data_IF_993641440992
#
_entry.id   IF_993641440992
#
_cell.length_a   1.000
_cell.length_b   1.000
_cell.length_c   1.000
_cell.angle_alpha   90.00
_cell.angle_beta   90.00
_cell.angle_gamma   90.00
#
_symmetry.space_group_name_H-M   'P 1'
#
loop_
_entity.id
_entity.type
_entity.pdbx_description
1 polymer ?
#
# COMPACT_ATOMS: atom_id res chain seq x y z
N UNK A 1 19.06 -12.36 7.87
CA UNK A 1 18.67 -11.31 8.69
C UNK A 1 17.47 -10.25 8.08
N UNK A 2 16.83 -10.28 8.67
CA UNK A 2 15.28 -9.92 7.91
C UNK A 2 15.18 -8.46 8.72
N UNK A 3 15.78 -7.62 7.81
CA UNK A 3 15.80 -6.16 8.57
C UNK A 3 14.61 -5.38 8.98
N UNK A 4 14.51 -5.54 10.36
CA UNK A 4 12.84 -5.19 10.99
C UNK A 4 13.20 -3.75 11.31
N UNK A 5 11.65 -2.88 10.77
CA UNK A 5 11.13 -1.83 11.29
C UNK A 5 11.35 -1.86 12.82
N UNK A 6 12.70 -1.78 13.51
CA UNK A 6 12.81 -0.69 14.44
C UNK A 6 13.68 0.43 13.83
N UNK A 7 14.31 0.21 13.06
CA UNK A 7 15.01 1.46 11.96
C UNK A 7 14.26 2.55 11.59
N UNK A 8 14.36 3.58 11.57
CA UNK A 8 13.92 4.58 10.53
C UNK A 8 14.15 4.31 9.44
N UNK A 9 15.06 4.56 8.82
CA UNK A 9 15.55 4.26 7.87
C UNK A 9 15.17 3.39 6.92
N UNK A 10 14.78 2.13 7.64
CA UNK A 10 14.25 1.42 6.77
C UNK A 10 12.62 1.09 6.30
N UNK A 11 12.21 2.24 7.55
CA UNK A 11 10.81 2.45 7.56
C UNK A 11 9.97 3.29 6.01
N UNK A 12 11.06 4.17 6.04
CA UNK A 12 10.96 5.11 5.04
C UNK A 12 11.40 5.37 3.61
N UNK A 13 11.27 3.84 3.18
CA UNK A 13 11.92 3.06 1.96
C UNK A 13 10.63 2.15 1.45
N UNK A 14 9.98 2.16 2.48
CA UNK A 14 8.33 1.82 2.51
C UNK A 14 7.26 2.13 2.41
N UNK A 15 7.73 4.07 2.76
CA UNK A 15 6.70 4.97 2.41
C UNK A 15 6.21 4.89 3.76
N UNK A 16 6.63 4.10 5.16
CA UNK A 16 6.40 4.00 6.73
C UNK A 16 7.09 5.31 7.09
N UNK A 17 6.36 6.44 7.53
CA UNK A 17 7.07 7.19 8.33
C UNK A 17 6.96 7.25 10.41
N UNK A 18 7.43 7.66 10.70
CA UNK A 18 7.51 7.42 12.30
C UNK A 18 5.79 8.01 12.61
N UNK A 19 5.13 8.35 12.02
CA UNK A 19 3.91 8.24 12.60
C UNK A 19 2.74 7.08 12.14
N UNK A 20 3.08 6.55 11.01
CA UNK A 20 3.00 5.32 10.38
C UNK A 20 3.21 3.85 11.80
N UNK A 21 4.62 4.12 12.25
CA UNK A 21 4.77 3.35 13.15
C UNK A 21 4.46 3.42 14.31
N UNK A 22 4.03 4.62 14.77
CA UNK A 22 3.07 4.59 16.11
C UNK A 22 1.90 4.39 15.65
N UNK A 23 1.19 4.75 14.81
CA UNK A 23 -0.60 4.42 14.78
C UNK A 23 -0.59 3.02 14.12
N UNK A 24 0.63 2.13 14.25
CA UNK A 24 0.40 0.71 13.92
C UNK A 24 1.04 -0.14 15.58
N UNK A 25 1.86 0.26 16.35
CA UNK A 25 2.32 -0.19 17.44
C UNK A 25 1.94 0.21 18.83
N UNK A 26 1.09 1.84 18.86
CA UNK A 26 0.52 2.02 19.91
C UNK A 26 -1.13 1.98 20.36
N UNK A 27 -1.27 1.44 21.60
CA UNK A 27 -2.86 1.16 21.65
C UNK A 27 -3.66 1.54 22.05
N UNK A 28 -4.34 1.49 20.35
CA UNK A 28 -5.32 2.61 20.01
C UNK A 28 -6.81 1.38 19.37
N UNK A 29 -7.84 1.86 19.77
CA UNK A 29 -9.13 0.96 19.35
C UNK A 29 -9.57 2.05 18.55
N UNK A 30 -9.94 1.63 17.31
CA UNK A 30 -11.35 1.93 16.17
C UNK A 30 -12.15 1.49 16.33
N UNK A 31 -13.36 2.24 16.58
CA UNK A 31 -14.63 1.90 16.37
C UNK A 31 -15.45 2.75 16.01
N UNK A 32 -16.41 2.26 14.51
CA UNK A 32 -17.44 2.42 14.07
C UNK A 32 -18.88 2.51 14.57
N UNK A 33 -19.69 3.16 14.31
CA UNK A 33 -21.06 3.39 14.63
C UNK A 33 -21.49 3.66 16.19
N UNK A 34 -20.25 4.28 16.63
CA UNK A 34 -20.28 4.43 18.34
C UNK A 34 -20.22 6.43 17.94
N UNK A 35 -20.63 6.95 19.05
CA UNK A 35 -20.72 8.11 18.96
C UNK A 35 -21.02 9.43 17.78
N UNK A 36 -20.28 10.22 18.15
CA UNK A 36 -20.25 11.01 16.78
C UNK A 36 -19.77 10.31 15.29
N UNK A 37 -19.56 9.40 15.53
CA UNK A 37 -19.46 8.15 13.96
C UNK A 37 -20.36 7.11 13.88
N UNK A 38 -21.79 7.39 14.55
CA UNK A 38 -22.69 6.24 14.62
C UNK A 38 -23.46 6.12 12.52
N UNK A 39 -23.68 7.34 12.09
CA UNK A 39 -24.59 7.63 11.01
C UNK A 39 -24.01 8.33 10.32
N UNK A 40 -22.22 8.48 9.86
CA UNK A 40 -21.36 8.98 8.92
C UNK A 40 -20.55 7.70 8.17
N UNK A 41 -20.60 7.42 6.87
CA UNK A 41 -19.90 6.52 6.69
C UNK A 41 -18.60 6.97 6.53
N UNK A 42 -17.47 6.26 6.89
CA UNK A 42 -16.04 6.32 6.78
C UNK A 42 -15.54 7.06 7.74
N UNK A 43 -16.24 7.39 8.83
CA UNK A 43 -16.15 8.20 10.06
C UNK A 43 -16.03 6.96 11.77
N UNK A 44 -15.01 8.11 12.03
CA UNK A 44 -14.73 6.54 13.30
C UNK A 44 -13.98 7.11 14.54
N UNK A 45 -14.40 7.04 15.67
CA UNK A 45 -13.93 7.12 16.96
C UNK A 45 -12.66 6.14 17.47
N UNK A 46 -11.95 6.81 17.84
CA UNK A 46 -10.34 6.22 18.37
C UNK A 46 -10.32 6.75 19.29
N UNK A 47 -10.16 5.67 20.40
CA UNK A 47 -9.97 5.67 21.68
C UNK A 47 -8.69 5.54 21.42
N UNK A 48 -7.54 6.27 22.00
CA UNK A 48 -6.61 5.89 22.61
C UNK A 48 -5.57 5.61 24.11
N UNK A 49 -4.58 4.68 24.12
CA UNK A 49 -4.10 4.24 25.45
C UNK A 49 -4.83 5.38 26.67
N UNK A 50 -4.77 6.50 26.66
CA UNK A 50 -4.88 7.48 27.81
C UNK A 50 -6.14 7.33 28.40
N UNK A 51 -7.22 7.23 26.86
CA UNK A 51 -8.56 7.03 27.25
C UNK A 51 -9.35 8.66 26.44
N UNK A 52 -8.21 9.06 25.54
CA UNK A 52 -8.90 10.46 24.74
C UNK A 52 -9.26 9.77 23.61
N UNK A 53 -10.68 10.64 23.36
CA UNK A 53 -11.33 10.06 21.89
C UNK A 53 -11.24 10.77 20.95
N UNK A 54 -11.06 10.50 19.94
CA UNK A 54 -10.69 11.64 18.72
C UNK A 54 -11.72 11.25 17.59
N UNK A 55 -12.18 11.75 17.20
CA UNK A 55 -13.59 11.70 15.62
C UNK A 55 -12.50 12.13 15.05
N UNK A 56 -12.41 10.73 13.73
CA UNK A 56 -11.89 10.68 12.71
C UNK A 56 -12.06 10.00 11.47
N UNK A 57 -12.09 11.10 10.29
CA UNK A 57 -12.60 10.88 9.07
C UNK A 57 -11.57 10.35 8.04
N UNK A 58 -11.78 9.27 7.82
CA UNK A 58 -10.59 8.58 6.67
C UNK A 58 -10.37 8.89 5.15
N UNK A 59 -11.73 9.95 4.73
CA UNK A 59 -12.29 10.00 3.18
C UNK A 59 -11.63 11.20 3.39
N UNK A 60 -11.48 12.03 3.99
CA UNK A 60 -10.99 13.52 3.67
C UNK A 60 -9.51 13.35 4.88
N UNK A 61 -9.54 12.34 5.45
CA UNK A 61 -7.89 12.81 6.00
C UNK A 61 -7.92 13.36 7.33
N UNK A 62 -9.10 13.67 8.07
CA UNK A 62 -9.35 14.96 9.14
C UNK A 62 -9.63 13.71 10.19
N UNK A 63 -8.67 15.25 11.62
CA UNK A 63 -8.85 14.40 12.38
C UNK A 63 -9.01 15.61 13.34
N UNK A 64 -9.70 15.22 14.43
CA UNK A 64 -10.02 16.36 15.40
C UNK A 64 -9.14 16.09 16.78
N UNK A 65 -7.80 15.49 16.33
CA UNK A 65 -7.09 15.45 17.60
C UNK A 65 -5.65 16.79 17.50
N UNK A 66 -4.88 17.37 18.78
CA UNK A 66 -4.28 18.48 18.47
C UNK A 66 -2.85 18.76 17.50
N UNK A 67 -3.03 17.43 17.13
CA UNK A 67 -1.75 16.92 16.05
C UNK A 67 -2.02 17.49 15.01
N UNK A 68 -3.64 16.96 14.51
CA UNK A 68 -4.05 17.56 13.00
C UNK A 68 -4.49 18.73 12.90
N UNK A 69 -4.45 19.09 14.22
CA UNK A 69 -5.12 20.72 14.65
C UNK A 69 -3.90 21.61 14.25
N UNK A 70 -2.82 21.39 15.15
CA UNK A 70 -2.10 22.69 15.17
C UNK A 70 -0.28 21.97 14.37
N UNK A 71 -0.47 20.69 13.91
CA UNK A 71 1.17 20.19 14.12
C UNK A 71 1.69 19.91 12.54
N UNK A 72 0.88 19.78 11.76
CA UNK A 72 0.89 19.76 10.16
C UNK A 72 1.54 20.99 9.16
N UNK A 73 2.17 20.73 8.47
CA UNK A 73 2.95 19.06 7.91
C UNK A 73 5.05 19.04 8.58
N UNK A 74 5.44 17.99 8.34
CA UNK A 74 6.30 17.78 8.82
C UNK A 74 7.42 17.86 7.87
N UNK A 75 8.43 17.71 8.36
CA UNK A 75 10.14 17.81 6.80
C UNK A 75 9.74 16.85 6.14
N UNK A 76 9.25 16.12 6.53
CA UNK A 76 9.08 14.48 5.52
C UNK A 76 7.72 14.56 4.16
N UNK A 77 7.06 16.31 4.16
CA UNK A 77 5.65 16.27 3.92
C UNK A 77 4.72 15.63 4.18
N UNK A 78 4.45 14.85 5.55
CA UNK A 78 3.23 13.98 5.47
C UNK A 78 2.35 15.40 6.60
N UNK A 79 0.74 14.68 5.90
CA UNK A 79 -0.31 15.94 6.25
C UNK A 79 -1.61 14.72 6.71
N UNK A 80 -1.27 13.56 7.55
CA UNK A 80 -2.17 12.84 8.45
C UNK A 80 -0.98 12.37 9.53
N UNK A 81 -2.08 12.73 11.05
CA UNK A 81 -2.27 12.41 11.70
C UNK A 81 -1.94 10.52 12.03
N UNK A 82 -1.31 9.98 13.53
CA UNK A 82 -1.47 8.87 13.61
C UNK A 82 -3.11 8.13 13.93
N UNK A 83 -3.98 8.60 14.09
CA UNK A 83 -5.17 8.23 14.44
C UNK A 83 -5.80 8.15 13.20
N UNK A 84 -5.79 8.81 12.28
CA UNK A 84 -6.15 8.83 10.82
C UNK A 84 -5.24 7.70 9.89
N UNK A 85 -3.98 7.73 10.23
CA UNK A 85 -3.27 6.09 9.80
C UNK A 85 -4.01 4.73 10.20
N UNK A 86 -4.16 4.95 11.66
CA UNK A 86 -4.26 3.77 12.44
C UNK A 86 -5.97 3.49 12.03
N UNK A 87 -6.89 4.51 11.65
CA UNK A 87 -8.57 3.90 11.65
C UNK A 87 -8.14 3.64 10.02
N UNK A 88 -7.14 3.69 8.86
CA UNK A 88 -7.24 3.32 7.80
C UNK A 88 -6.45 1.97 7.54
N UNK A 89 -5.57 2.16 8.20
CA UNK A 89 -4.78 0.86 8.22
C UNK A 89 -5.79 -0.36 9.04
N UNK A 90 -6.72 -0.08 10.19
CA UNK A 90 -7.85 -1.06 10.93
C UNK A 90 -9.13 -1.28 9.67
N UNK A 91 -9.27 -0.73 9.23
CA UNK A 91 -9.85 -0.70 8.29
C UNK A 91 -9.50 -1.14 7.15
N UNK A 92 -8.37 -1.39 6.61
CA UNK A 92 -7.95 -2.06 5.62
C UNK A 92 -7.90 -0.88 4.37
N UNK A 93 -8.35 0.42 4.61
CA UNK A 93 -8.19 1.20 3.63
C UNK A 93 -6.61 1.64 2.91
N UNK A 94 -6.12 1.18 3.76
CA UNK A 94 -4.48 1.04 3.82
C UNK A 94 -3.65 -0.06 3.94
N UNK A 95 -3.09 -0.39 3.24
CA UNK A 95 -2.44 -1.80 3.35
C UNK A 95 -1.14 -1.60 4.03
N UNK A 96 -0.76 -2.93 5.51
CA UNK A 96 0.11 -2.78 6.05
C UNK A 96 1.57 -3.30 5.15
N UNK A 97 2.60 -2.46 5.12
CA UNK A 97 3.75 -3.11 5.19
C UNK A 97 4.32 -4.16 5.26
N UNK A 98 4.88 -4.96 4.82
CA UNK A 98 5.46 -6.55 5.03
C UNK A 98 6.73 -6.16 6.12
N UNK A 99 7.53 -5.11 6.39
CA UNK A 99 8.91 -5.72 6.68
C UNK A 99 8.46 -4.64 8.32
N UNK A 100 7.07 -4.69 8.84
CA UNK A 100 6.05 -4.34 10.07
C UNK A 100 6.27 -5.87 10.87
N UNK A 101 6.80 -5.38 12.15
CA UNK A 101 6.19 -6.88 13.02
C UNK A 101 5.13 -6.94 13.62
N UNK A 102 4.42 -8.17 13.01
CA UNK A 102 2.81 -8.53 13.62
C UNK A 102 2.92 -8.27 14.97
N UNK A 103 3.92 -8.85 15.80
CA UNK A 103 3.88 -9.01 17.11
C UNK A 103 3.61 -8.15 17.88
N UNK A 104 4.65 -6.62 17.06
CA UNK A 104 4.37 -5.30 17.90
C UNK A 104 3.22 -4.65 17.23
N UNK A 105 2.02 -4.86 16.26
CA UNK A 105 1.47 -4.42 15.74
C UNK A 105 0.34 -4.15 16.66
N UNK A 106 -0.39 -3.30 17.50
CA UNK A 106 -1.46 -3.47 18.32
C UNK A 106 -2.53 -4.50 17.84
N UNK A 107 -2.55 -5.46 19.20
CA UNK A 107 -3.37 -6.45 18.16
C UNK A 107 -5.22 -6.55 18.28
N UNK A 108 -5.57 -5.26 18.87
CA UNK A 108 -6.95 -4.83 18.79
C UNK A 108 -7.02 -4.10 17.15
N UNK A 109 -6.02 -3.91 16.71
CA UNK A 109 -5.96 -3.19 15.43
C UNK A 109 -5.76 -4.19 14.06
N UNK A 110 -5.30 -5.47 14.72
CA UNK A 110 -5.11 -6.63 14.04
C UNK A 110 -6.47 -7.26 13.70
N UNK A 111 -7.58 -7.42 15.16
CA UNK A 111 -8.63 -8.04 14.91
C UNK A 111 -9.69 -7.10 14.37
N UNK A 112 -9.60 -5.74 14.62
CA UNK A 112 -10.81 -5.23 13.96
C UNK A 112 -12.22 -5.23 13.83
N UNK A 113 -11.92 -5.52 16.05
CA UNK A 113 -13.80 -6.34 16.06
C UNK A 113 -14.86 -4.93 16.42
N UNK A 114 -14.02 -3.90 16.08
CA UNK A 114 -15.28 -2.91 16.07
C UNK A 114 -15.31 -2.06 14.85
N UNK A 115 -14.92 -2.60 13.81
CA UNK A 115 -15.05 -2.48 12.03
C UNK A 115 -15.55 -3.38 11.52
N UNK A 116 -16.26 -2.88 10.44
CA UNK A 116 -17.13 -3.73 9.30
C UNK A 116 -15.88 -4.12 8.22
N UNK A 117 -14.79 -3.68 8.04
CA UNK A 117 -13.48 -3.84 7.68
C UNK A 117 -12.54 -5.07 8.09
N UNK A 118 -11.26 -5.12 7.42
CA UNK A 118 -10.22 -5.50 7.96
C UNK A 118 -8.92 -5.45 7.36
N UNK A 119 -7.58 -5.45 8.48
CA UNK A 119 -6.32 -5.12 7.89
C UNK A 119 -5.91 -5.69 6.71
N UNK A 120 -4.87 -5.30 5.81
CA UNK A 120 -4.75 -6.33 4.71
C UNK A 120 -3.39 -5.59 4.85
N UNK A 121 -2.70 -6.85 4.38
CA UNK A 121 -0.97 -6.94 4.69
C UNK A 121 -0.60 -6.69 3.26
N UNK A 122 0.29 -6.25 2.92
CA UNK A 122 0.99 -6.24 1.43
C UNK A 122 1.70 -7.64 1.80
N UNK A 123 1.45 -8.17 0.09
CA UNK A 123 2.08 -9.51 0.37
C UNK A 123 3.17 -9.49 0.15
N UNK A 124 4.26 -10.04 0.20
CA UNK A 124 5.55 -10.24 0.23
C UNK A 124 5.86 -10.99 -1.02
N UNK A 125 6.16 -10.27 -2.31
CA UNK A 125 6.94 -10.86 -2.95
C UNK A 125 7.82 -11.49 -2.83
N UNK A 126 7.94 -12.99 -2.15
CA UNK A 126 9.58 -13.49 -2.22
C UNK A 126 10.07 -13.32 -3.37
N UNK A 127 10.77 -11.95 -3.45
CA UNK A 127 12.09 -12.24 -4.39
C UNK A 127 12.69 -13.21 -3.97
N UNK A 128 12.37 -14.69 -5.15
CA UNK A 128 13.28 -15.87 -4.60
C UNK A 128 14.99 -15.67 -5.09
N UNK A 129 15.36 -15.59 -4.08
CA UNK A 129 16.94 -15.50 -3.97
C UNK A 129 17.85 -16.79 -4.86
N UNK A 130 17.15 -17.28 -5.49
CA UNK A 130 17.83 -18.48 -6.36
C UNK A 130 17.18 -18.14 -7.42
N UNK A 131 17.22 -17.06 -8.08
CA UNK A 131 16.94 -16.74 -9.42
C UNK A 131 18.37 -16.88 -10.02
N UNK A 132 18.43 -17.94 -10.26
CA UNK A 132 20.21 -18.39 -11.29
C UNK A 132 19.40 -17.65 -11.84
N UNK A 133 19.98 -16.90 -12.86
CA UNK A 133 20.22 -15.71 -13.78
C UNK A 133 20.75 -16.45 -14.88
N UNK A 134 20.90 -17.89 -15.25
CA UNK A 134 21.06 -18.65 -16.20
C UNK A 134 19.27 -20.00 -16.40
N UNK A 135 18.68 -19.65 -15.35
CA UNK A 135 17.73 -20.23 -15.59
C UNK A 135 16.44 -20.38 -16.29
N UNK A 136 16.58 -20.36 -17.50
CA UNK A 136 15.05 -20.60 -18.40
C UNK A 136 14.12 -20.97 -17.87
N UNK A 137 13.72 -20.83 -17.12
CA UNK A 137 12.29 -21.35 -16.77
C UNK A 137 11.22 -20.99 -17.25
N UNK A 138 10.57 -21.94 -18.15
CA UNK A 138 8.80 -22.35 -18.66
C UNK A 138 8.24 -22.27 -17.57
N UNK A 139 7.77 -20.61 -17.87
CA UNK A 139 5.83 -20.25 -17.43
C UNK A 139 5.49 -18.88 -18.49
N UNK A 140 4.56 -19.76 -18.99
CA UNK A 140 4.03 -19.55 -20.07
C UNK A 140 3.48 -18.50 -19.81
N UNK A 141 3.84 -17.33 -20.87
CA UNK A 141 2.61 -16.43 -21.86
C UNK A 141 3.18 -16.86 -23.43
N UNK A 142 2.64 -17.57 -23.57
CA UNK A 142 2.59 -17.83 -25.29
C UNK A 142 1.67 -16.21 -25.47
N UNK A 143 2.81 -15.45 -25.84
CA UNK A 143 1.58 -14.16 -26.88
C UNK A 143 2.66 -14.27 -28.22
N UNK A 144 1.58 -14.92 -29.47
CA UNK A 144 1.81 -14.78 -30.46
C UNK A 144 2.12 -14.10 -31.58
N UNK A 145 2.66 -13.17 -30.84
CA UNK A 145 2.63 -11.39 -31.82
C UNK A 145 4.86 -11.41 -31.91
N UNK A 146 5.06 -12.75 -31.42
CA UNK A 146 6.02 -13.06 -31.89
C UNK A 146 7.24 -12.61 -30.56
N UNK A 147 8.25 -13.25 -30.43
CA UNK A 147 9.07 -12.59 -29.23
C UNK A 147 8.35 -12.70 -27.98
N UNK A 148 7.93 -13.23 -27.90
CA UNK A 148 7.41 -13.28 -26.05
C UNK A 148 6.61 -12.07 -26.26
N UNK A 149 5.73 -11.30 -27.41
CA UNK A 149 5.17 -10.37 -27.45
C UNK A 149 3.47 -10.96 -27.70
N UNK A 150 2.62 -9.83 -26.19
CA UNK A 150 1.05 -10.02 -27.03
C UNK A 150 0.25 -10.41 -28.59
N UNK A 151 -0.73 -11.07 -27.69
CA UNK A 151 -0.83 -11.83 -28.83
C UNK A 151 -1.53 -10.82 -30.47
N UNK A 152 -2.18 -10.13 -30.07
CA UNK A 152 -2.59 -8.54 -30.78
C UNK A 152 -1.59 -7.84 -30.59
N UNK A 153 -0.09 -7.64 -31.35
CA UNK A 153 1.59 -7.17 -31.56
C UNK A 153 1.13 -6.86 -33.11
N UNK A 154 0.61 -5.53 -32.97
CA UNK A 154 0.58 -4.96 -34.83
C UNK A 154 1.81 -3.92 -34.72
N UNK A 155 2.84 -3.54 -34.15
CA UNK A 155 3.69 -3.00 -34.23
C UNK A 155 3.36 -1.70 -35.18
N UNK A 156 3.37 -0.62 -35.44
CA UNK A 156 3.71 -0.06 -37.08
C UNK A 156 4.64 0.57 -36.77
N UNK A 157 5.25 0.06 -37.57
CA UNK A 157 7.03 0.45 -38.01
C UNK A 157 7.90 0.78 -36.95
N UNK A 158 8.36 2.38 -36.98
CA UNK A 158 9.52 2.24 -35.87
C UNK A 158 9.27 2.06 -34.06
N UNK A 159 7.83 2.33 -34.08
CA UNK A 159 7.18 2.47 -32.66
C UNK A 159 6.34 1.29 -32.14
N UNK A 160 6.38 0.43 -30.89
CA UNK A 160 5.85 -0.36 -30.66
C UNK A 160 4.28 -0.11 -30.51
N UNK A 161 3.96 -1.05 -30.69
CA UNK A 161 1.86 -0.45 -30.67
C UNK A 161 1.57 -0.58 -28.90
N UNK A 162 0.18 -0.27 -28.83
CA UNK A 162 0.33 0.11 -27.55
C UNK A 162 0.27 -1.40 -26.34
N UNK A 163 -0.52 -1.79 -27.08
CA UNK A 163 -0.54 -3.61 -26.06
C UNK A 163 0.99 -4.03 -25.86
N UNK A 164 2.11 -4.11 -26.83
CA UNK A 164 3.45 -3.65 -26.61
C UNK A 164 3.77 -2.48 -25.52
N UNK A 165 3.32 -1.51 -25.38
CA UNK A 165 3.98 0.01 -24.42
C UNK A 165 3.17 -0.54 -23.29
N UNK A 166 2.04 -1.26 -22.57
CA UNK A 166 1.72 -1.35 -21.63
C UNK A 166 2.14 -2.38 -20.93
N UNK A 167 2.67 -3.67 -21.83
CA UNK A 167 3.28 -4.68 -20.94
C UNK A 167 4.63 -4.61 -20.98
N UNK A 168 5.66 -3.23 -21.25
CA UNK A 168 7.05 -2.68 -21.07
C UNK A 168 7.83 -2.73 -22.11
N UNK A 169 7.35 -3.09 -23.28
CA UNK A 169 7.78 -3.57 -24.38
C UNK A 169 8.45 -1.39 -24.51
N UNK A 170 9.58 -1.22 -25.16
CA UNK A 170 9.94 0.16 -25.86
C UNK A 170 10.57 0.52 -27.34
N UNK A 171 10.25 -0.90 -27.90
CA UNK A 171 10.82 -1.25 -29.69
C UNK A 171 9.17 -2.29 -30.02
N UNK A 172 9.32 -1.48 -31.04
CA UNK A 172 8.80 -2.38 -32.33
C UNK A 172 8.87 -3.74 -31.93
N UNK A 173 8.16 -4.88 -32.71
CA UNK A 173 8.21 -6.62 -33.15
C UNK A 173 9.20 -6.12 -34.27
N UNK A 174 10.87 -6.74 -34.18
CA UNK A 174 11.14 -7.13 -35.20
C UNK A 174 11.06 -8.03 -36.20
N UNK A 175 10.12 -8.95 -36.26
CA UNK A 175 9.21 -9.72 -36.81
C UNK A 175 7.70 -9.17 -37.19
N UNK A 176 7.87 -8.57 -37.30
CA UNK A 176 6.61 -7.66 -37.98
C UNK A 176 6.78 -7.23 -39.09
N UNK A 177 6.37 -7.39 -40.28
CA UNK A 177 7.01 -6.46 -41.77
C UNK A 177 6.69 -5.38 -41.74
N UNK A 178 7.43 -4.39 -42.38
CA UNK A 178 7.57 -3.05 -42.36
C UNK A 178 6.72 -2.71 -43.84
N UNK A 179 4.94 -2.73 -44.10
CA UNK A 179 4.57 -2.41 -44.68
C UNK A 179 5.11 -1.00 -44.74
N UNK A 180 5.64 -0.82 -45.76
CA UNK A 180 6.02 0.72 -46.76
C UNK A 180 5.33 1.16 -47.40
N UNK A 181 3.71 1.82 -47.16
CA UNK A 181 2.79 2.25 -48.13
C UNK A 181 3.55 3.94 -48.28
#
# INVERSE_FOLDING_TARGET
MTTYVSDHKVASDWGIDARDVRALTEHMTVCEHVGPARDTADRYLVVSESGSEYVVDICDERCDCPDATYNLPTEDGRKTCKHVAAAAFCTGKRQIPVPVDREKINPQLLTAEHVNGSPRFVEAVVGDENLDPSAGGDRHAITDGGRNRPADCCCPGALPCCSCWDVGFRKPNPDTEVTEE
#
